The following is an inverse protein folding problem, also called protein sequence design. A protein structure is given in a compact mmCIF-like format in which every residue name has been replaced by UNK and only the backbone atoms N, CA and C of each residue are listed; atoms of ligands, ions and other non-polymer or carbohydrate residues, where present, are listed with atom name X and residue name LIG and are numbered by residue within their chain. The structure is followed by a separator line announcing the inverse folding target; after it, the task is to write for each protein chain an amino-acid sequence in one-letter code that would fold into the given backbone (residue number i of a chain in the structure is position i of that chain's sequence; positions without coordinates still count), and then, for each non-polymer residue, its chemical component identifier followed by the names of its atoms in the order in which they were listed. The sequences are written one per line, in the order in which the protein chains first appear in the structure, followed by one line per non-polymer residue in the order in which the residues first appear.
data_IF_578253809660
#
_entry.id   IF_578253809660
#
_cell.length_a   1.000
_cell.length_b   1.000
_cell.length_c   1.000
_cell.angle_alpha   90.00
_cell.angle_beta   90.00
_cell.angle_gamma   90.00
#
_symmetry.space_group_name_H-M   'P 1'
#
loop_
_entity.id
_entity.type
_entity.pdbx_description
1 polymer ?
#
# COMPACT_ATOMS: atom_id res chain seq x y z
N UNK A 1 -15.54 -30.38 83.16
CA UNK A 1 -17.08 -29.42 82.90
C UNK A 1 -16.94 -28.69 81.60
N UNK A 2 -17.26 -29.11 80.64
CA UNK A 2 -17.85 -30.17 80.27
C UNK A 2 -17.93 -29.76 78.27
N UNK A 3 -16.57 -29.86 77.84
CA UNK A 3 -16.59 -29.98 76.50
C UNK A 3 -16.90 -31.26 75.82
N UNK A 4 -17.13 -31.98 76.51
CA UNK A 4 -17.20 -33.32 75.60
C UNK A 4 -18.94 -33.53 75.75
N UNK A 5 -20.23 -33.04 75.95
CA UNK A 5 -21.58 -32.89 75.37
C UNK A 5 -21.53 -32.10 73.69
N UNK A 6 -20.80 -31.12 73.70
CA UNK A 6 -21.06 -30.45 72.23
C UNK A 6 -20.65 -31.23 71.03
N UNK A 7 -19.84 -31.88 70.99
CA UNK A 7 -18.82 -33.00 69.74
C UNK A 7 -19.81 -34.29 69.42
N UNK A 8 -20.62 -34.64 70.11
CA UNK A 8 -21.81 -35.88 69.62
C UNK A 8 -22.81 -35.39 69.03
N UNK A 9 -23.56 -33.99 69.00
CA UNK A 9 -24.18 -33.65 68.07
C UNK A 9 -23.64 -33.17 66.75
N UNK A 10 -22.66 -32.69 66.02
CA UNK A 10 -21.57 -32.56 65.05
C UNK A 10 -21.64 -33.97 64.12
N UNK A 11 -21.49 -34.79 65.03
CA UNK A 11 -21.16 -36.64 64.08
C UNK A 11 -22.49 -36.74 63.27
N UNK A 12 -23.39 -36.58 64.37
CA UNK A 12 -24.87 -37.48 63.57
C UNK A 12 -25.52 -36.61 62.56
N UNK A 13 -25.53 -35.35 62.13
CA UNK A 13 -26.13 -34.88 61.35
C UNK A 13 -25.28 -34.75 59.31
N UNK A 14 -23.83 -35.54 60.06
CA UNK A 14 -23.04 -35.53 58.89
C UNK A 14 -23.15 -36.93 58.00
N UNK A 15 -23.64 -37.88 58.83
CA UNK A 15 -23.82 -39.08 58.16
C UNK A 15 -25.52 -39.45 57.64
N UNK A 16 -26.21 -38.36 57.79
CA UNK A 16 -27.93 -38.09 57.05
C UNK A 16 -27.68 -37.59 55.91
N UNK A 17 -26.97 -36.58 55.74
CA UNK A 17 -26.94 -35.98 54.17
C UNK A 17 -25.88 -36.78 53.05
N UNK A 18 -25.22 -37.55 53.09
CA UNK A 18 -24.16 -38.68 52.55
C UNK A 18 -25.74 -40.04 52.46
N UNK A 19 -26.34 -40.30 52.84
CA UNK A 19 -27.12 -41.06 52.71
C UNK A 19 -28.32 -40.97 51.69
N UNK A 20 -28.43 -39.40 51.81
CA UNK A 20 -29.63 -38.85 50.91
C UNK A 20 -28.77 -38.57 49.69
N UNK A 21 -28.14 -37.98 49.50
CA UNK A 21 -27.20 -37.67 48.21
C UNK A 21 -27.10 -39.36 47.38
N UNK A 22 -26.39 -40.37 47.80
CA UNK A 22 -26.46 -41.93 46.90
C UNK A 22 -28.22 -42.03 47.04
N UNK A 23 -28.97 -41.81 47.70
CA UNK A 23 -30.51 -42.44 47.28
C UNK A 23 -31.30 -41.60 45.99
N UNK A 24 -30.55 -40.63 46.03
CA UNK A 24 -31.00 -39.27 44.81
C UNK A 24 -30.72 -39.62 43.26
N UNK A 25 -29.34 -40.34 43.51
CA UNK A 25 -29.15 -40.99 42.48
C UNK A 25 -29.52 -41.41 41.24
N UNK A 26 -30.91 -41.76 40.59
CA UNK A 26 -31.35 -43.18 39.31
C UNK A 26 -30.37 -43.81 39.74
N UNK A 27 -30.38 -45.16 40.00
CA UNK A 27 -29.59 -46.37 39.57
C UNK A 27 -29.71 -46.70 37.68
N UNK A 28 -30.89 -46.05 37.40
CA UNK A 28 -30.82 -46.41 35.74
C UNK A 28 -29.73 -45.55 35.28
N UNK A 29 -29.42 -44.05 36.02
CA UNK A 29 -28.16 -43.31 35.26
C UNK A 29 -26.75 -43.44 35.74
N UNK A 30 -26.71 -44.48 36.35
CA UNK A 30 -25.17 -45.31 36.89
C UNK A 30 -25.01 -46.19 36.18
N UNK A 31 -26.03 -47.16 35.29
CA UNK A 31 -25.65 -48.21 34.75
C UNK A 31 -25.87 -47.52 32.71
N UNK A 32 -26.30 -46.49 32.71
CA UNK A 32 -26.87 -45.48 31.54
C UNK A 32 -25.26 -45.32 30.96
N UNK A 33 -24.83 -44.49 31.48
CA UNK A 33 -23.21 -43.46 31.23
C UNK A 33 -22.26 -44.81 30.66
N UNK A 34 -22.17 -46.12 31.57
CA UNK A 34 -21.11 -46.95 30.86
C UNK A 34 -21.27 -47.49 29.41
N UNK A 35 -23.02 -47.81 29.21
CA UNK A 35 -22.95 -48.54 27.88
C UNK A 35 -23.08 -47.42 27.02
N UNK A 36 -23.74 -45.68 27.52
CA UNK A 36 -23.45 -44.80 26.69
C UNK A 36 -21.94 -44.36 26.37
N UNK A 37 -21.28 -44.68 27.37
CA UNK A 37 -19.54 -44.59 26.52
C UNK A 37 -19.11 -45.86 25.81
N UNK A 38 -19.23 -47.11 25.88
CA UNK A 38 -19.16 -48.17 25.39
C UNK A 38 -19.82 -48.42 24.10
N UNK A 39 -21.09 -47.65 24.02
CA UNK A 39 -21.58 -47.67 22.51
C UNK A 39 -21.13 -46.52 21.44
N UNK A 40 -20.93 -45.40 22.33
CA UNK A 40 -20.42 -43.98 21.37
C UNK A 40 -19.08 -44.14 20.75
N UNK A 41 -17.91 -44.64 22.07
CA UNK A 41 -17.20 -44.57 21.57
C UNK A 41 -16.56 -45.51 20.05
N UNK A 42 -17.37 -46.78 20.18
CA UNK A 42 -16.69 -47.70 19.09
C UNK A 42 -17.58 -47.21 18.04
N UNK A 43 -18.96 -46.80 17.99
CA UNK A 43 -19.62 -45.45 16.34
C UNK A 43 -19.26 -44.73 16.40
N UNK A 44 -18.13 -43.72 17.15
CA UNK A 44 -17.52 -42.47 17.14
C UNK A 44 -16.50 -43.03 16.26
N UNK A 45 -15.64 -44.11 16.39
CA UNK A 45 -14.41 -44.42 16.22
C UNK A 45 -14.80 -45.00 14.59
N UNK A 46 -15.78 -45.92 14.48
CA UNK A 46 -16.08 -46.92 13.13
C UNK A 46 -16.61 -45.84 12.05
N UNK A 47 -17.58 -44.53 12.78
CA UNK A 47 -18.20 -43.43 11.88
C UNK A 47 -16.63 -42.24 11.38
N UNK A 48 -16.09 -42.07 12.17
CA UNK A 48 -15.22 -41.20 11.88
C UNK A 48 -13.70 -41.85 10.44
N UNK A 49 -13.40 -43.53 11.16
CA UNK A 49 -12.46 -44.20 10.25
C UNK A 49 -13.54 -44.60 8.48
N UNK A 50 -14.47 -44.90 8.60
CA UNK A 50 -15.46 -45.17 7.70
C UNK A 50 -15.83 -43.78 7.02
N UNK A 51 -15.56 -43.03 7.36
CA UNK A 51 -15.88 -41.35 6.90
C UNK A 51 -14.45 -40.89 6.04
N UNK A 52 -13.84 -40.95 7.46
CA UNK A 52 -12.06 -40.51 6.47
C UNK A 52 -11.71 -41.38 5.31
N UNK A 53 -12.49 -42.80 5.22
CA UNK A 53 -11.46 -43.83 3.65
C UNK A 53 -12.93 -43.31 3.02
N UNK A 54 -14.11 -42.85 2.84
CA UNK A 54 -15.60 -42.84 2.12
C UNK A 54 -15.20 -41.38 1.64
N UNK A 55 -14.90 -40.28 2.21
CA UNK A 55 -14.93 -38.82 1.50
C UNK A 55 -13.91 -38.56 0.62
N UNK A 56 -12.79 -39.17 1.07
CA UNK A 56 -11.41 -39.09 -0.47
C UNK A 56 -11.70 -39.66 -1.45
N UNK A 57 -12.39 -40.77 -1.38
CA UNK A 57 -12.96 -41.98 -2.18
C UNK A 57 -13.96 -40.75 -3.13
N UNK A 58 -14.96 -40.31 -2.53
CA UNK A 58 -16.11 -39.93 -3.88
C UNK A 58 -15.52 -38.53 -3.91
N UNK A 59 -14.30 -37.77 -3.54
CA UNK A 59 -14.18 -36.73 -3.76
C UNK A 59 -13.17 -37.03 -5.08
N UNK A 60 -12.20 -37.62 -5.24
CA UNK A 60 -11.69 -38.37 -6.24
C UNK A 60 -12.49 -39.09 -7.15
N UNK A 61 -13.62 -39.07 -7.21
CA UNK A 61 -14.07 -39.90 -8.41
C UNK A 61 -15.22 -38.79 -8.91
N UNK A 62 -15.54 -37.64 -8.15
CA UNK A 62 -16.12 -36.47 -8.74
C UNK A 62 -14.83 -35.46 -9.25
N UNK A 63 -13.64 -35.34 -8.82
CA UNK A 63 -12.60 -34.74 -9.65
C UNK A 63 -12.17 -35.75 -10.65
N UNK A 64 -12.59 -37.26 -10.57
CA UNK A 64 -11.47 -37.38 -12.02
C UNK A 64 -12.97 -37.50 -13.25
N UNK A 65 -14.02 -37.07 -12.47
CA UNK A 65 -15.38 -37.18 -13.95
C UNK A 65 -15.19 -35.99 -14.43
N UNK A 66 -15.29 -34.75 -13.57
CA UNK A 66 -15.13 -33.68 -13.76
C UNK A 66 -14.38 -32.63 -14.98
N UNK A 67 -13.34 -33.76 -15.07
CA UNK A 67 -11.95 -32.71 -15.87
C UNK A 67 -11.49 -32.10 -15.06
N UNK A 68 -10.06 -31.43 -15.39
CA UNK A 68 -9.70 -30.55 -15.30
C UNK A 68 -10.30 -29.24 -14.55
N UNK A 69 -10.82 -28.25 -13.37
CA UNK A 69 -11.14 -27.21 -13.69
C UNK A 69 -11.08 -26.23 -14.71
N UNK A 70 -12.12 -25.49 -15.35
CA UNK A 70 -11.64 -24.78 -16.18
C UNK A 70 -10.49 -23.47 -15.62
N UNK A 71 -9.01 -23.19 -16.18
CA UNK A 71 -8.74 -22.64 -15.69
C UNK A 71 -8.92 -21.38 -15.65
N UNK A 72 -8.93 -21.07 -14.25
CA UNK A 72 -9.53 -19.82 -13.76
C UNK A 72 -9.28 -18.73 -14.56
N UNK A 73 -10.30 -17.54 -15.16
CA UNK A 73 -11.16 -16.51 -16.21
C UNK A 73 -9.76 -15.78 -15.50
N UNK A 74 -8.78 -15.48 -16.49
CA UNK A 74 -7.39 -14.33 -15.63
C UNK A 74 -8.65 -13.11 -15.89
N UNK A 75 -8.59 -12.61 -14.25
CA UNK A 75 -9.04 -10.91 -14.01
C UNK A 75 -8.40 -10.18 -15.29
N UNK A 76 -9.97 -9.70 -15.98
CA UNK A 76 -9.72 -8.18 -16.94
C UNK A 76 -8.81 -7.61 -16.52
N UNK A 77 -7.61 -7.17 -16.86
CA UNK A 77 -6.53 -6.03 -16.97
C UNK A 77 -7.36 -4.70 -16.71
N UNK A 78 -7.20 -3.96 -16.02
CA UNK A 78 -7.60 -2.49 -15.73
C UNK A 78 -7.83 -1.85 -16.63
N UNK A 79 -8.68 -0.95 -17.78
CA UNK A 79 -8.23 0.17 -18.62
C UNK A 79 -7.48 0.67 -18.00
N UNK A 80 -7.15 1.44 -19.45
CA UNK A 80 -5.89 2.26 -19.19
C UNK A 80 -6.32 4.09 -18.79
N UNK A 81 -6.06 4.28 -17.79
CA UNK A 81 -6.54 6.10 -17.89
C UNK A 81 -6.87 6.97 -18.29
N UNK A 82 -7.65 7.65 -18.77
CA UNK A 82 -7.92 8.41 -19.74
C UNK A 82 -7.05 9.83 -20.15
N UNK A 83 -6.74 10.03 -18.71
CA UNK A 83 -5.90 11.32 -18.13
C UNK A 83 -4.62 10.81 -17.54
N UNK A 84 -3.69 11.73 -16.87
CA UNK A 84 -2.48 11.24 -16.61
C UNK A 84 -2.49 12.25 -15.33
N UNK A 85 -1.66 11.56 -14.61
CA UNK A 85 -0.92 12.64 -13.24
C UNK A 85 -0.31 14.15 -14.12
N UNK A 86 -1.06 15.68 -13.50
CA UNK A 86 -0.32 16.49 -13.80
C UNK A 86 0.40 17.19 -12.82
N UNK A 87 1.64 17.58 -13.36
CA UNK A 87 2.20 18.94 -12.69
C UNK A 87 1.74 20.10 -12.62
N UNK A 88 1.17 20.56 -11.10
CA UNK A 88 0.54 22.37 -11.51
C UNK A 88 0.96 22.94 -9.84
N UNK A 89 0.45 24.17 -9.71
CA UNK A 89 0.66 24.90 -8.28
C UNK A 89 -0.80 25.04 -7.84
N UNK A 90 -0.35 25.70 -6.81
CA UNK A 90 -1.91 25.71 -5.61
C UNK A 90 -1.50 27.77 -6.00
N UNK A 91 -2.46 28.65 -6.19
CA UNK A 91 -2.60 29.93 -5.97
C UNK A 91 -2.66 30.23 -4.66
N UNK A 92 -1.50 31.04 -3.46
CA UNK A 92 -2.15 31.79 -2.69
C UNK A 92 -1.52 33.28 -2.62
N UNK A 93 -2.34 33.87 -2.62
CA UNK A 93 -2.57 35.29 -1.58
C UNK A 93 -1.74 35.79 -1.06
N UNK A 94 -0.58 36.29 -1.09
CA UNK A 94 0.09 36.65 0.55
C UNK A 94 -0.73 37.80 1.13
N UNK A 95 -0.54 37.71 2.12
CA UNK A 95 -0.94 38.62 3.47
C UNK A 95 0.12 39.52 4.15
N UNK A 96 -0.23 40.57 4.63
CA UNK A 96 0.45 40.77 5.71
C UNK A 96 1.31 40.27 6.50
N UNK A 97 2.36 41.05 6.62
CA UNK A 97 3.19 39.91 7.54
C UNK A 97 3.82 38.70 7.11
N UNK A 98 3.49 38.09 6.07
CA UNK A 98 4.17 37.03 5.54
C UNK A 98 5.40 36.96 5.01
N UNK A 99 6.37 35.85 5.17
CA UNK A 99 7.50 35.74 4.29
C UNK A 99 7.57 34.08 3.08
N UNK A 100 8.12 34.08 2.56
CA UNK A 100 8.31 33.28 1.70
C UNK A 100 8.81 31.76 2.06
N UNK A 101 9.12 31.90 3.11
CA UNK A 101 9.95 30.34 4.62
C UNK A 101 8.57 29.97 4.95
N UNK A 102 7.91 30.91 5.57
CA UNK A 102 6.73 30.88 6.42
C UNK A 102 5.54 30.40 5.06
N UNK A 103 5.18 30.89 4.22
CA UNK A 103 4.03 30.64 3.41
C UNK A 103 4.51 29.35 2.89
N UNK A 104 5.94 28.62 2.59
CA UNK A 104 6.31 27.70 2.03
C UNK A 104 5.69 26.05 3.03
N UNK A 105 6.40 26.74 4.73
CA UNK A 105 6.29 25.96 6.03
C UNK A 105 5.01 25.45 6.24
N UNK A 106 4.25 26.58 6.00
CA UNK A 106 2.66 26.40 6.50
C UNK A 106 1.75 25.83 5.53
N UNK A 107 2.05 26.65 4.06
CA UNK A 107 0.89 26.34 2.70
C UNK A 107 1.49 24.90 2.33
N UNK A 108 2.88 24.69 1.98
CA UNK A 108 2.92 23.82 1.21
C UNK A 108 4.12 22.60 2.02
N UNK A 109 4.14 22.62 3.36
CA UNK A 109 4.35 21.45 4.15
C UNK A 109 5.59 21.48 3.99
N UNK A 110 6.61 22.32 4.00
CA UNK A 110 8.03 22.86 4.02
C UNK A 110 8.93 22.98 5.07
N UNK A 111 8.90 22.15 6.10
CA UNK A 111 9.40 23.14 7.71
C UNK A 111 10.78 23.20 7.09
N UNK A 112 11.46 22.88 6.42
CA UNK A 112 13.28 23.04 6.39
C UNK A 112 13.61 23.97 4.78
N UNK A 113 11.85 24.98 4.72
CA UNK A 113 11.98 25.53 3.79
C UNK A 113 13.20 26.53 3.97
N UNK A 114 13.44 27.31 5.17
CA UNK A 114 14.39 28.50 5.34
C UNK A 114 16.02 27.75 5.61
N UNK A 115 15.97 26.57 5.37
CA UNK A 115 17.73 26.10 4.90
C UNK A 115 17.73 25.32 3.89
N UNK A 116 16.82 24.90 2.75
CA UNK A 116 17.08 24.45 1.22
C UNK A 116 17.18 26.53 0.66
N UNK A 117 16.28 27.40 0.89
CA UNK A 117 15.91 28.60 0.63
C UNK A 117 17.15 29.29 0.87
N UNK A 118 18.12 29.73 1.26
CA UNK A 118 18.64 30.58 1.76
C UNK A 118 19.99 31.66 0.65
N UNK A 119 20.07 32.97 1.73
CA UNK A 119 21.16 34.01 1.00
C UNK A 119 22.05 33.23 0.80
N UNK A 120 22.45 32.41 1.85
CA UNK A 120 24.11 31.80 1.68
C UNK A 120 24.31 30.68 0.56
N UNK A 121 23.01 30.32 0.18
CA UNK A 121 22.75 29.54 -1.98
C UNK A 121 21.95 30.65 -2.43
N UNK A 122 22.70 31.46 -3.10
CA UNK A 122 21.53 32.61 -3.77
C UNK A 122 21.19 31.88 -5.48
N UNK A 123 21.63 30.81 -5.53
CA UNK A 123 21.16 30.21 -6.95
C UNK A 123 19.81 29.11 -6.18
N UNK A 124 19.68 28.64 -5.31
CA UNK A 124 18.43 28.40 -4.66
C UNK A 124 17.07 28.78 -4.79
N UNK A 125 17.51 30.41 -3.95
CA UNK A 125 16.35 31.36 -4.26
C UNK A 125 15.87 32.08 -5.47
N UNK A 126 17.41 31.93 -6.05
CA UNK A 126 16.65 32.47 -7.71
C UNK A 126 15.89 31.54 -8.17
N UNK A 127 15.97 29.99 -8.32
CA UNK A 127 15.02 29.22 -8.54
C UNK A 127 14.02 29.27 -8.10
N UNK A 128 14.13 29.22 -7.05
CA UNK A 128 12.33 29.40 -6.45
C UNK A 128 12.04 31.15 -6.87
N UNK A 129 12.12 31.80 -7.34
CA UNK A 129 11.91 33.45 -7.30
C UNK A 129 11.51 33.02 -8.75
N UNK A 130 11.95 32.51 -9.86
CA UNK A 130 11.69 31.91 -10.85
C UNK A 130 10.45 31.01 -11.35
N UNK A 131 10.35 29.84 -10.22
CA UNK A 131 8.99 29.66 -10.38
C UNK A 131 8.32 29.78 -9.46
N UNK A 132 8.05 30.58 -8.42
CA UNK A 132 7.04 31.34 -7.93
C UNK A 132 6.57 32.49 -8.89
N UNK A 133 7.31 33.00 -9.44
CA UNK A 133 7.14 34.47 -10.50
C UNK A 133 7.53 35.47 -9.59
N UNK A 134 7.63 35.76 -8.60
CA UNK A 134 8.05 36.25 -7.11
C UNK A 134 9.84 36.62 -6.58
N UNK A 135 10.25 38.21 -6.46
CA UNK A 135 11.17 37.60 -5.44
C UNK A 135 10.35 37.82 -3.83
N UNK A 136 10.94 36.67 -3.60
CA UNK A 136 10.86 36.10 -2.00
C UNK A 136 11.12 37.15 -0.99
N UNK A 137 12.37 38.32 -0.99
CA UNK A 137 12.69 39.01 -0.73
C UNK A 137 11.91 40.56 -0.41
N UNK A 138 11.16 40.54 -1.26
CA UNK A 138 9.78 41.93 -1.73
C UNK A 138 8.57 41.54 -2.13
N UNK A 139 8.06 40.46 -1.41
CA UNK A 139 6.76 40.28 -1.49
C UNK A 139 5.80 41.08 -0.58
N UNK A 140 5.03 41.80 -1.51
CA UNK A 140 3.65 42.62 -0.82
C UNK A 140 2.36 41.66 -0.61
N UNK A 141 1.88 42.36 0.10
CA UNK A 141 0.47 42.17 0.52
C UNK A 141 -0.74 42.07 -0.62
N UNK A 142 -1.16 40.97 -1.34
CA UNK A 142 -1.87 40.80 -2.17
C UNK A 142 -1.73 40.46 -3.66
N UNK A 143 -0.52 40.09 -3.53
CA UNK A 143 0.05 39.78 -4.42
C UNK A 143 -0.31 37.66 -4.90
N UNK A 144 -0.06 37.52 -5.58
CA UNK A 144 -0.39 35.81 -6.03
C UNK A 144 0.45 35.04 -6.33
N UNK A 145 0.89 34.01 -5.31
CA UNK A 145 1.91 32.98 -5.93
C UNK A 145 1.39 31.92 -6.56
N UNK A 146 2.47 30.80 -7.14
CA UNK A 146 2.13 30.13 -7.66
C UNK A 146 3.06 29.36 -7.00
N UNK A 147 2.54 28.39 -5.67
CA UNK A 147 3.12 27.01 -4.97
C UNK A 147 2.98 26.12 -5.62
N UNK A 148 4.21 25.32 -6.25
CA UNK A 148 4.59 24.32 -6.46
C UNK A 148 4.59 22.92 -5.45
N UNK A 149 4.15 21.90 -4.89
CA UNK A 149 4.57 20.87 -4.23
C UNK A 149 5.86 20.46 -4.56
N UNK A 150 6.21 20.23 -3.28
CA UNK A 150 7.47 19.58 -2.97
C UNK A 150 7.00 18.02 -3.57
N UNK A 151 8.43 17.41 -3.68
CA UNK A 151 8.41 16.01 -3.49
C UNK A 151 7.80 15.77 -4.46
N UNK A 152 7.86 15.71 -5.71
CA UNK A 152 6.36 15.23 -6.72
C UNK A 152 6.16 13.57 -6.65
N UNK A 153 5.45 13.32 -6.08
CA UNK A 153 5.14 11.74 -6.15
C UNK A 153 4.03 11.31 -6.69
N UNK A 154 4.16 10.69 -7.79
CA UNK A 154 2.84 10.24 -8.87
C UNK A 154 2.18 8.89 -8.57
N UNK A 155 1.27 9.02 -8.96
CA UNK A 155 0.53 7.27 -8.69
C UNK A 155 0.05 6.91 -10.23
N UNK A 156 0.39 6.22 -10.57
CA UNK A 156 -0.27 5.28 -11.80
C UNK A 156 -0.29 4.19 -12.16
N UNK A 157 -1.54 3.28 -12.71
CA UNK A 157 -1.35 1.82 -13.19
C UNK A 157 -1.13 1.81 -14.57
N UNK A 158 -0.10 0.69 -14.77
CA UNK A 158 -0.20 0.55 -16.29
C UNK A 158 0.43 -1.14 -15.93
N UNK A 159 0.59 -1.34 -17.77
CA UNK A 159 1.21 -2.60 -18.20
C UNK A 159 2.88 -2.96 -18.24
N UNK A 160 3.70 -3.92 -17.78
CA UNK A 160 4.63 -3.84 -18.30
C UNK A 160 5.06 -4.52 -19.38
N UNK A 161 5.66 -3.80 -20.56
CA UNK A 161 6.36 -3.96 -21.75
C UNK A 161 7.71 -4.97 -21.81
N UNK A 162 8.26 -4.31 -20.81
CA UNK A 162 9.70 -4.85 -20.61
C UNK A 162 10.70 -5.18 -19.41
N UNK A 163 11.15 -6.00 -18.85
CA UNK A 163 11.78 -6.14 -17.23
C UNK A 163 13.40 -5.89 -17.89
N UNK A 164 14.12 -5.46 -17.06
CA UNK A 164 15.45 -5.53 -17.80
C UNK A 164 15.79 -5.67 -15.85
N UNK A 165 16.71 -6.79 -15.66
CA UNK A 165 16.92 -7.15 -14.20
C UNK A 165 18.59 -6.64 -14.38
N UNK A 166 18.84 -5.45 -13.16
CA UNK A 166 19.87 -5.07 -13.00
C UNK A 166 21.40 -5.76 -12.70
N UNK A 167 21.05 -7.54 -12.43
CA UNK A 167 22.00 -8.30 -12.37
C UNK A 167 21.59 -9.83 -13.35
N UNK A 168 22.55 -10.00 -13.69
CA UNK A 168 22.83 -11.01 -14.63
C UNK A 168 22.07 -12.47 -14.11
N UNK A 169 20.91 -12.60 -14.20
CA UNK A 169 20.64 -13.69 -14.01
C UNK A 169 21.21 -15.13 -14.22
N UNK A 170 22.25 -15.59 -13.51
CA UNK A 170 23.19 -16.66 -13.93
C UNK A 170 21.91 -17.69 -14.52
N UNK A 171 21.80 -18.26 -15.77
CA UNK A 171 21.09 -19.37 -15.91
C UNK A 171 22.09 -20.59 -15.97
N UNK A 172 22.16 -21.41 -15.00
CA UNK A 172 23.00 -22.48 -15.24
C UNK A 172 21.96 -23.10 -16.07
N UNK A 173 22.55 -24.19 -17.23
CA UNK A 173 22.13 -24.61 -17.89
C UNK A 173 21.75 -26.21 -17.14
N UNK A 174 20.30 -26.28 -16.85
CA UNK A 174 19.70 -27.44 -16.19
C UNK A 174 20.21 -28.33 -17.54
N UNK A 175 19.78 -29.26 -17.68
CA UNK A 175 19.72 -30.31 -18.54
C UNK A 175 18.37 -30.35 -18.67
N UNK A 176 18.38 -30.84 -20.35
CA UNK A 176 16.71 -30.60 -20.73
C UNK A 176 16.38 -31.87 -19.85
N UNK A 177 15.47 -31.83 -19.21
CA UNK A 177 14.11 -32.50 -18.28
C UNK A 177 12.81 -32.03 -18.61
N UNK A 178 12.16 -32.56 -20.06
CA UNK A 178 11.03 -31.67 -20.67
C UNK A 178 9.88 -31.94 -18.61
N UNK A 179 10.04 -30.94 -18.03
CA UNK A 179 8.96 -30.99 -16.81
C UNK A 179 7.63 -30.23 -17.70
N UNK A 180 6.56 -30.77 -17.84
CA UNK A 180 5.54 -29.82 -18.18
C UNK A 180 5.45 -28.39 -17.66
N UNK A 181 5.58 -27.50 -18.66
CA UNK A 181 5.43 -26.15 -18.24
C UNK A 181 4.98 -25.23 -16.57
N UNK A 182 6.69 -25.32 -16.25
CA UNK A 182 6.54 -24.34 -15.05
C UNK A 182 6.59 -23.51 -15.72
N UNK A 183 5.18 -22.77 -15.43
CA UNK A 183 5.02 -21.46 -14.92
C UNK A 183 5.81 -20.49 -14.99
N UNK A 184 6.43 -19.39 -16.02
CA UNK A 184 7.43 -19.16 -15.73
C UNK A 184 7.04 -17.73 -14.57
N UNK A 185 8.47 -18.41 -13.61
CA UNK A 185 8.80 -17.83 -12.29
C UNK A 185 9.36 -15.84 -12.92
N UNK A 186 8.62 -15.13 -12.90
CA UNK A 186 9.24 -13.99 -12.89
C UNK A 186 10.06 -13.72 -12.66
N UNK A 187 10.69 -12.42 -13.37
CA UNK A 187 12.10 -11.92 -13.28
C UNK A 187 12.05 -11.50 -11.60
N UNK A 188 13.11 -12.35 -11.27
CA UNK A 188 13.57 -11.77 -9.64
C UNK A 188 14.12 -10.17 -9.31
N UNK A 189 13.44 -9.29 -9.06
CA UNK A 189 13.89 -8.11 -8.90
C UNK A 189 13.92 -7.21 -7.55
N UNK A 190 14.93 -8.26 -6.74
CA UNK A 190 14.99 -8.68 -5.40
C UNK A 190 16.39 -6.94 -5.18
N UNK A 191 17.21 -7.24 -6.36
CA UNK A 191 18.66 -6.43 -6.80
C UNK A 191 18.57 -5.35 -7.09
N UNK A 192 16.81 -5.14 -7.94
CA UNK A 192 16.54 -3.99 -8.81
C UNK A 192 16.16 -4.32 -10.26
N UNK A 193 15.39 -4.18 -11.15
CA UNK A 193 14.80 -4.00 -12.39
C UNK A 193 14.77 -2.86 -12.96
N UNK A 194 14.70 -2.45 -13.78
CA UNK A 194 14.73 -1.58 -15.07
C UNK A 194 13.28 -1.98 -15.97
N UNK A 195 11.79 -1.75 -15.19
CA UNK A 195 10.73 -2.09 -15.87
C UNK A 195 10.23 -0.94 -17.24
N UNK A 196 9.94 -1.05 -18.27
CA UNK A 196 9.15 -0.31 -18.83
C UNK A 196 7.93 -0.73 -19.14
N UNK A 197 6.72 0.50 -18.69
CA UNK A 197 5.79 0.29 -18.26
C UNK A 197 4.92 0.62 -19.18
N UNK A 198 3.90 0.66 -20.30
CA UNK A 198 2.74 1.32 -20.53
C UNK A 198 1.66 2.11 -19.44
N UNK A 199 1.96 3.39 -19.51
CA UNK A 199 0.54 3.79 -18.72
C UNK A 199 -0.42 4.28 -18.90
N UNK A 200 -0.56 4.81 -20.28
CA UNK A 200 -1.98 5.54 -21.35
C UNK A 200 -1.28 5.05 -23.02
N UNK A 201 -2.16 4.63 -23.65
CA UNK A 201 -1.96 4.75 -25.33
C UNK A 201 -0.61 5.62 -25.67
N UNK A 202 0.16 5.10 -26.03
CA UNK A 202 1.25 6.26 -26.75
C UNK A 202 2.31 6.50 -25.84
N UNK A 203 1.99 6.44 -24.21
CA UNK A 203 3.09 7.05 -23.22
C UNK A 203 3.57 5.40 -22.17
N UNK A 204 4.93 5.41 -22.12
CA UNK A 204 5.81 4.74 -21.48
C UNK A 204 6.62 5.32 -20.19
N UNK A 205 7.19 4.89 -19.28
CA UNK A 205 8.06 5.46 -18.12
C UNK A 205 9.03 4.43 -18.38
N UNK A 206 10.18 4.47 -17.73
CA UNK A 206 11.10 3.84 -16.93
C UNK A 206 10.84 3.74 -15.71
N UNK A 207 10.43 2.79 -14.91
CA UNK A 207 10.53 2.31 -13.52
C UNK A 207 11.36 1.74 -13.16
N UNK A 208 12.35 2.58 -12.35
CA UNK A 208 13.26 1.49 -10.89
C UNK A 208 12.12 0.91 -10.22
N UNK A 209 12.64 -0.16 -9.78
CA UNK A 209 11.58 -1.10 -8.96
C UNK A 209 12.99 -2.01 -8.18
N UNK A 210 12.74 -2.31 -7.03
CA UNK A 210 13.09 -2.90 -6.03
C UNK A 210 11.96 -4.37 -5.42
N UNK A 211 11.83 -5.26 -6.11
CA UNK A 211 10.49 -5.86 -4.71
C UNK A 211 11.30 -7.47 -5.01
N UNK A 212 10.48 -8.17 -4.12
CA UNK A 212 10.35 -9.63 -3.75
C UNK A 212 9.29 -10.29 -4.51
N UNK A 213 8.53 -9.37 -5.09
CA UNK A 213 7.27 -9.87 -6.35
C UNK A 213 8.21 -10.57 -7.68
N UNK A 214 7.89 -11.73 -8.00
CA UNK A 214 8.02 -11.71 -9.62
C UNK A 214 7.52 -11.51 -10.41
N UNK A 215 7.85 -10.28 -11.43
CA UNK A 215 7.33 -9.44 -12.10
C UNK A 215 7.35 -10.06 -13.91
N UNK A 216 6.69 -10.47 -14.50
CA UNK A 216 6.56 -10.82 -15.94
C UNK A 216 6.16 -9.44 -17.05
N UNK A 217 6.72 -9.71 -18.03
CA UNK A 217 6.49 -9.21 -19.89
C UNK A 217 4.44 -9.57 -19.14
N UNK A 218 3.88 -8.03 -19.72
CA UNK A 218 2.16 -8.18 -19.54
C UNK A 218 1.84 -7.95 -17.87
N UNK A 219 2.59 -8.31 -17.12
CA UNK A 219 1.69 -8.11 -15.68
C UNK A 219 1.19 -6.51 -15.65
N UNK A 220 0.65 -6.07 -14.66
CA UNK A 220 0.11 -4.83 -14.59
C UNK A 220 0.74 -4.42 -13.00
N UNK A 221 1.16 -3.47 -12.67
CA UNK A 221 1.60 -2.92 -12.15
C UNK A 221 0.69 -1.43 -11.40
N UNK A 222 0.89 -1.11 -10.43
CA UNK A 222 0.32 -0.18 -9.60
C UNK A 222 1.68 0.53 -8.81
N UNK A 223 2.27 1.83 -9.00
CA UNK A 223 3.18 2.27 -8.42
C UNK A 223 2.84 3.91 -7.98
N UNK A 224 3.36 4.31 -6.51
CA UNK A 224 4.03 5.19 -6.47
C UNK A 224 5.25 5.56 -6.62
N UNK A 225 5.85 6.26 -7.08
CA UNK A 225 7.04 6.92 -7.81
C UNK A 225 7.22 8.39 -8.11
N UNK A 226 8.53 8.40 -7.17
CA UNK A 226 9.48 9.69 -7.22
C UNK A 226 9.35 10.17 -8.99
N UNK A 227 9.11 11.60 -9.27
CA UNK A 227 9.32 12.29 -10.19
C UNK A 227 10.59 12.88 -10.21
N UNK A 228 10.79 12.63 -11.48
CA UNK A 228 12.09 13.31 -11.97
C UNK A 228 12.16 14.79 -11.61
N UNK A 229 13.19 15.43 -11.14
CA UNK A 229 13.51 16.19 -10.66
C UNK A 229 13.88 17.76 -11.22
N UNK A 230 13.78 18.57 -11.16
CA UNK A 230 14.35 19.81 -12.32
C UNK A 230 15.86 19.74 -11.89
N UNK A 231 16.62 19.83 -12.40
CA UNK A 231 18.54 20.16 -12.40
C UNK A 231 18.58 21.40 -12.31
N UNK A 232 19.72 22.18 -10.69
CA UNK A 232 19.48 23.08 -10.51
C UNK A 232 21.13 23.14 -10.55
N UNK A 233 22.32 23.47 -11.56
CA UNK A 233 23.67 23.74 -10.92
C UNK A 233 24.21 24.27 -9.88
N UNK A 234 25.03 23.01 -9.10
CA UNK A 234 25.28 23.24 -7.86
C UNK A 234 24.12 22.96 -6.79
N UNK A 235 23.05 22.41 -6.75
CA UNK A 235 22.36 21.54 -6.45
C UNK A 235 21.11 20.62 -6.63
N UNK A 236 22.26 19.80 -6.52
CA UNK A 236 21.77 18.05 -7.04
C UNK A 236 19.93 17.57 -6.22
N UNK A 237 19.80 18.20 -5.20
CA UNK A 237 19.32 18.11 -4.46
C UNK A 237 17.56 19.17 -4.11
N UNK A 238 17.79 19.51 -5.69
CA UNK A 238 16.27 20.72 -5.50
C UNK A 238 15.09 19.75 -5.72
N UNK A 239 13.71 20.22 -4.46
CA UNK A 239 12.79 19.01 -4.56
C UNK A 239 11.65 19.57 -5.44
N UNK A 240 11.98 20.47 -6.63
CA UNK A 240 10.35 20.43 -7.27
C UNK A 240 10.68 19.61 -8.63
N UNK A 241 10.12 19.30 -9.27
CA UNK A 241 9.75 18.81 -10.71
C UNK A 241 9.80 19.95 -11.55
N UNK A 242 10.44 20.01 -12.94
CA UNK A 242 10.23 20.61 -14.20
C UNK A 242 8.71 20.55 -14.42
N UNK A 243 7.75 21.89 -14.28
CA UNK A 243 6.21 21.80 -14.65
C UNK A 243 5.79 20.96 -15.86
N UNK A 244 6.77 21.26 -16.56
CA UNK A 244 6.85 21.10 -18.51
C UNK A 244 7.16 19.70 -18.55
N UNK A 245 7.87 18.88 -17.41
CA UNK A 245 8.12 17.59 -17.88
C UNK A 245 7.20 16.56 -18.93
N UNK A 246 7.54 16.02 -19.69
CA UNK A 246 6.71 14.84 -20.17
C UNK A 246 6.84 13.24 -19.32
N UNK A 247 5.58 12.70 -18.84
CA UNK A 247 5.93 11.17 -18.53
C UNK A 247 6.59 9.84 -19.17
N UNK A 248 6.24 10.89 -20.20
CA UNK A 248 6.26 9.87 -21.75
C UNK A 248 8.35 9.45 -21.62
N UNK A 249 8.09 8.42 -21.26
CA UNK A 249 10.37 8.39 -21.97
C UNK A 249 10.77 8.56 -20.11
N UNK A 250 9.70 9.25 -19.35
CA UNK A 250 10.83 9.70 -17.98
C UNK A 250 11.33 7.93 -17.11
N UNK A 251 12.45 8.45 -16.36
CA UNK A 251 12.63 7.47 -15.59
C UNK A 251 12.12 7.62 -14.03
N UNK A 252 11.74 7.09 -13.38
CA UNK A 252 10.69 7.05 -12.47
C UNK A 252 11.40 6.24 -11.21
N UNK A 253 11.71 6.20 -9.96
CA UNK A 253 11.73 5.24 -8.63
C UNK A 253 10.42 5.11 -7.63
N UNK A 254 10.49 3.35 -7.94
CA UNK A 254 9.08 3.09 -7.24
C UNK A 254 9.24 3.15 -5.99
N UNK A 255 8.00 3.53 -5.04
CA UNK A 255 8.72 3.53 -3.54
C UNK A 255 7.18 2.99 -2.66
N UNK A 256 6.22 2.48 -3.91
CA UNK A 256 4.92 1.99 -3.65
C UNK A 256 4.24 0.90 -4.15
N UNK A 257 4.69 -0.40 -4.27
CA UNK A 257 4.70 -1.02 -5.62
C UNK A 257 3.98 -2.64 -5.42
N UNK A 258 3.01 -2.74 -6.44
CA UNK A 258 2.00 -3.89 -6.48
C UNK A 258 2.32 -4.36 -7.81
N UNK A 259 2.09 -5.59 -7.93
CA UNK A 259 1.95 -6.24 -9.02
C UNK A 259 0.87 -7.34 -9.09
N UNK A 260 0.22 -7.62 -10.13
CA UNK A 260 -1.18 -8.17 -10.16
C UNK A 260 -1.85 -8.14 -9.22
N UNK A 261 -2.08 -7.01 -8.15
CA UNK A 261 -2.72 -6.91 -7.11
C UNK A 261 -1.89 -7.47 -5.85
N UNK A 262 -1.02 -8.07 -5.88
CA UNK A 262 -0.36 -8.49 -5.05
C UNK A 262 0.32 -7.23 -4.65
N UNK A 263 0.16 -6.65 -3.46
CA UNK A 263 1.25 -5.15 -2.51
C UNK A 263 2.73 -6.14 -1.85
N UNK A 264 3.71 -5.37 -2.61
CA UNK A 264 5.12 -6.16 -1.96
C UNK A 264 5.53 -4.61 -0.66
N UNK A 265 5.18 -5.56 0.22
CA UNK A 265 5.05 -5.03 2.16
C UNK A 265 6.99 -4.63 2.05
N UNK A 266 7.79 -5.03 1.44
CA UNK A 266 9.43 -5.28 1.08
C UNK A 266 9.84 -4.01 0.11
N UNK A 267 9.05 -3.80 -0.68
CA UNK A 267 9.17 -2.03 -1.69
C UNK A 267 9.64 -0.84 -0.60
N UNK A 268 10.46 -0.36 -1.32
CA UNK A 268 11.31 0.79 -0.57
C UNK A 268 10.35 1.62 -0.10
N UNK A 269 10.25 2.31 1.10
CA UNK A 269 9.60 3.36 1.35
C UNK A 269 9.00 4.56 0.76
N UNK A 270 8.49 5.39 0.65
CA UNK A 270 8.46 6.53 0.18
C UNK A 270 9.36 7.97 0.61
N UNK A 271 9.17 7.73 1.41
CA UNK A 271 10.24 8.25 2.73
C UNK A 271 11.64 7.97 2.97
N UNK A 272 11.94 6.43 2.23
CA UNK A 272 13.66 6.05 1.81
C UNK A 272 13.69 6.63 0.41
N UNK A 273 12.65 7.26 -0.27
CA UNK A 273 13.32 7.91 -1.45
C UNK A 273 13.87 9.19 -1.21
N UNK A 274 13.96 9.86 -0.30
CA UNK A 274 14.39 11.14 0.39
C UNK A 274 15.88 11.14 -0.15
N UNK A 275 16.41 12.74 -0.89
CA UNK A 275 17.25 13.46 -0.67
C UNK A 275 17.11 13.86 0.85
N UNK A 276 18.96 13.80 1.74
CA UNK A 276 18.54 14.02 2.84
C UNK A 276 18.86 15.25 3.28
N UNK A 277 17.68 16.16 3.21
CA UNK A 277 17.26 17.64 3.26
C UNK A 277 15.54 17.83 3.70
N UNK A 278 14.97 16.53 3.66
CA UNK A 278 13.62 17.10 4.41
C UNK A 278 12.78 15.94 5.51
N UNK A 279 13.46 15.30 6.68
CA UNK A 279 13.37 14.42 7.64
C UNK A 279 12.02 14.80 8.41
N UNK A 280 11.18 16.59 8.04
CA UNK A 280 10.84 16.39 9.32
C UNK A 280 8.90 16.88 8.64
N UNK A 281 8.64 16.76 7.36
CA UNK A 281 7.72 17.06 6.74
C UNK A 281 6.38 16.46 7.10
N UNK A 282 6.73 14.57 7.57
CA UNK A 282 6.17 13.56 8.15
C UNK A 282 4.77 13.07 7.17
N UNK A 283 5.13 13.42 6.19
CA UNK A 283 4.00 13.52 4.46
C UNK A 283 4.99 13.31 3.14
N UNK A 284 4.43 13.49 2.21
CA UNK A 284 4.39 13.98 0.63
C UNK A 284 3.61 14.27 0.03
N UNK A 285 3.48 15.24 -1.31
CA UNK A 285 2.41 15.40 -2.14
C UNK A 285 2.65 14.40 -3.14
N UNK A 286 1.14 13.76 -3.49
CA UNK A 286 0.85 12.62 -4.84
C UNK A 286 0.00 13.45 -5.79
N UNK A 287 0.68 13.50 -6.68
CA UNK A 287 -0.31 13.67 -8.18
C UNK A 287 -0.59 12.44 -8.55
N UNK A 288 -2.19 12.25 -8.36
CA UNK A 288 -2.83 11.15 -9.42
C UNK A 288 -3.75 10.86 -10.01
N UNK A 289 -4.90 10.27 -10.23
CA UNK A 289 -5.88 10.32 -11.12
C UNK A 289 -6.95 9.05 -10.33
N UNK A 290 -8.35 9.46 -10.14
CA UNK A 290 -9.07 8.35 -9.56
C UNK A 290 -9.74 8.04 -10.33
N UNK A 291 -9.90 6.55 -9.87
CA UNK A 291 -10.39 5.35 -10.85
C UNK A 291 -9.39 3.92 -10.77
N UNK A 292 -10.24 3.27 -10.84
CA UNK A 292 -9.20 1.87 -11.00
C UNK A 292 -7.86 1.49 -11.15
N UNK A 293 -7.96 2.52 -12.24
CA UNK A 293 -5.94 1.99 -13.05
C UNK A 293 -5.15 2.95 -12.45
N UNK A 294 -5.53 3.57 -11.32
CA UNK A 294 -4.62 4.68 -10.82
C UNK A 294 -5.27 4.83 -9.40
N UNK A 295 -5.70 5.42 -8.38
CA UNK A 295 -5.67 6.11 -7.68
C UNK A 295 -6.68 5.02 -6.90
N UNK A 296 -7.50 5.01 -7.54
CA UNK A 296 -8.57 3.89 -6.97
C UNK A 296 -8.40 2.60 -6.48
N UNK A 297 -7.01 1.89 -7.16
CA UNK A 297 -6.07 0.58 -6.17
C UNK A 297 -5.74 1.03 -4.78
N UNK A 298 -5.50 2.12 -4.56
CA UNK A 298 -5.29 2.05 -3.05
C UNK A 298 -6.54 2.55 -1.72
N UNK A 299 -7.20 2.42 -2.32
CA UNK A 299 -8.85 2.74 -1.74
C UNK A 299 -8.51 3.97 -0.56
N UNK A 300 -8.40 4.85 -1.30
CA UNK A 300 -8.11 6.33 -0.70
C UNK A 300 -9.82 6.68 -0.57
N UNK A 301 -10.14 7.26 0.64
CA UNK A 301 -11.24 7.45 0.97
C UNK A 301 -11.73 8.88 0.28
N UNK A 302 -11.71 9.20 -1.01
CA UNK A 302 -11.82 10.04 -2.36
C UNK A 302 -13.15 10.01 -2.86
N UNK A 303 -14.07 10.52 -2.25
CA UNK A 303 -15.74 11.35 -2.88
C UNK A 303 -15.58 12.08 -4.30
N UNK A 304 -14.72 11.36 -5.34
CA UNK A 304 -14.70 12.22 -6.99
C UNK A 304 -14.92 11.12 -7.78
N UNK A 305 -15.22 12.20 -8.68
CA UNK A 305 -15.83 11.15 -10.19
C UNK A 305 -14.45 10.74 -10.55
N UNK A 306 -14.22 9.19 -11.27
CA UNK A 306 -13.22 8.63 -12.21
C UNK A 306 -12.72 9.36 -13.30
N UNK A 307 -11.07 9.17 -12.78
CA UNK A 307 -10.60 10.12 -13.83
C UNK A 307 -10.32 11.82 -13.58
N UNK A 308 -10.66 12.06 -12.43
CA UNK A 308 -10.23 13.49 -11.64
C UNK A 308 -8.72 13.53 -11.37
N UNK A 309 -8.17 14.33 -11.89
CA UNK A 309 -6.32 14.47 -11.41
C UNK A 309 -6.51 15.56 -10.57
N UNK A 310 -6.32 15.11 -9.18
CA UNK A 310 -6.21 15.61 -7.99
C UNK A 310 -4.47 15.44 -7.50
N UNK A 311 -4.29 16.55 -6.38
CA UNK A 311 -3.08 16.56 -5.47
C UNK A 311 -3.69 16.35 -4.35
N UNK A 312 -2.61 15.05 -3.45
CA UNK A 312 -3.33 14.61 -1.95
C UNK A 312 -1.86 14.94 -1.36
N UNK A 313 -2.06 15.21 0.43
CA UNK A 313 -1.14 15.13 1.15
C UNK A 313 -1.27 14.08 1.45
N UNK A 314 -0.19 13.22 1.57
CA UNK A 314 -0.08 11.73 2.15
C UNK A 314 1.13 12.05 3.49
N UNK A 315 0.41 11.54 4.04
CA UNK A 315 0.99 11.43 5.80
C UNK A 315 1.83 9.93 5.68
N UNK A 316 2.57 10.24 6.43
CA UNK A 316 3.15 8.78 6.91
C UNK A 316 3.10 8.41 8.69
N UNK A 317 2.78 6.87 8.16
CA UNK A 317 2.34 6.32 9.36
C UNK A 317 3.86 5.86 10.24
N UNK A 318 3.50 4.98 11.23
CA UNK A 318 4.25 4.81 12.51
C UNK A 318 5.39 4.08 11.59
N UNK A 319 5.42 3.27 10.65
CA UNK A 319 6.49 2.73 9.73
C UNK A 319 6.85 3.43 8.84
N UNK A 320 6.73 4.32 8.40
CA UNK A 320 7.33 4.94 6.87
C UNK A 320 6.58 5.74 6.18
N UNK A 321 5.36 4.35 5.83
CA UNK A 321 4.28 4.21 5.03
C UNK A 321 3.21 5.64 4.79
N UNK A 322 3.41 6.31 3.49
CA UNK A 322 2.70 7.15 3.01
C UNK A 322 0.72 6.69 3.11
N UNK A 323 0.02 7.23 3.82
CA UNK A 323 -1.26 6.87 3.60
C UNK A 323 -2.19 8.41 3.28
N UNK A 324 -3.16 8.76 2.79
CA UNK A 324 -4.08 9.50 2.90
C UNK A 324 -5.08 9.63 3.90
N UNK A 325 -5.42 10.34 4.86
CA UNK A 325 -6.26 10.32 5.83
C UNK A 325 -7.67 11.29 5.50
N UNK A 326 -8.64 11.15 6.37
CA UNK A 326 -9.84 11.68 6.46
C UNK A 326 -9.29 13.44 7.25
N UNK A 327 -9.32 14.53 6.44
CA UNK A 327 -8.57 15.81 6.35
C UNK A 327 -7.44 16.05 6.39
N UNK A 328 -6.39 15.12 5.67
CA UNK A 328 -5.27 15.88 4.55
C UNK A 328 -5.98 16.51 3.44
N UNK A 329 -5.02 17.55 3.66
CA UNK A 329 -5.48 18.25 2.08
C UNK A 329 -5.39 17.77 0.47
N UNK A 330 -6.72 17.95 0.06
CA UNK A 330 -6.71 17.89 -1.23
C UNK A 330 -7.11 18.61 -2.39
N UNK A 331 -6.72 18.51 -3.01
CA UNK A 331 -6.90 19.33 -4.40
C UNK A 331 -7.51 19.02 -5.69
N UNK A 332 -8.21 19.32 -6.84
CA UNK A 332 -8.22 19.21 -8.12
C UNK A 332 -7.75 19.88 -8.80
N UNK A 333 -7.13 19.20 -9.94
CA UNK A 333 -6.35 19.85 -11.26
C UNK A 333 -7.52 20.55 -11.95
N UNK A 334 -7.89 21.73 -12.07
CA UNK A 334 -8.59 22.70 -13.28
C UNK A 334 -7.51 22.79 -14.58
N UNK A 335 -8.52 22.02 -15.70
CA UNK A 335 -7.94 21.89 -17.03
C UNK A 335 -8.11 23.72 -17.64
N UNK A 336 -8.39 24.25 -17.37
CA UNK A 336 -9.12 25.84 -17.28
C UNK A 336 -8.29 26.95 -16.97
N UNK A 337 -7.39 26.73 -16.02
CA UNK A 337 -5.98 27.32 -15.71
C UNK A 337 -4.80 27.09 -15.29
N UNK A 338 -4.58 25.59 -15.17
CA UNK A 338 -3.78 24.96 -14.71
C UNK A 338 -3.13 24.88 -13.75
N UNK A 339 -4.04 25.30 -12.46
CA UNK A 339 -3.57 25.24 -11.51
C UNK A 339 -4.77 24.34 -10.53
N UNK A 340 -3.95 24.13 -9.04
CA UNK A 340 -4.81 22.78 -8.07
C UNK A 340 -5.39 23.61 -7.47
N UNK A 341 -6.99 23.58 -7.37
CA UNK A 341 -8.19 23.96 -6.62
C UNK A 341 -8.95 23.58 -5.67
N UNK A 342 -9.04 23.84 -4.59
CA UNK A 342 -9.25 22.96 -3.51
C UNK A 342 -10.88 22.48 -3.22
N UNK A 343 -10.76 21.30 -3.42
CA UNK A 343 -12.04 20.43 -3.07
C UNK A 343 -12.75 20.37 -1.72
#
# INVERSE_FOLDING_TARGET
MDDRVQQRNKRGRRRENLRFFVRSIPWRLLILLPVLILVAIPVFYFGTHSGQRAYPAMTNFFYNLTGSPPAATPTPLPPFPSTLPQVGSLLYTVQEGDSCDEILAVQMRMSDAGTIFTDVKPNTIQALNATIGHDCHALQPGVVLALSPQYPLIAFGGQVLKVEATSPQQVLPTPVINVPHQQQLGVDCSDGCLLTVRIAPGVQVHLSVKTALPVKVGSWVWAQAELARKSIKGFDTYPYAAPQASLNGMSLRACDLQVDNTHDDNSPSCDQLMPNTIDDDRGAWLFGVTGASSLGHWKYPLHLAAGTRVLLWLTSNANGNLRFNHGNPMFRYDDTTHVYVRV
#
